data_IF_757041024302
#
_entry.id   IF_757041024302
#
_cell.length_a   1.000
_cell.length_b   1.000
_cell.length_c   1.000
_cell.angle_alpha   90.00
_cell.angle_beta   90.00
_cell.angle_gamma   90.00
#
_symmetry.space_group_name_H-M   'P 1'
#
loop_
_entity.id
_entity.type
_entity.pdbx_description
1 polymer ?
#
# COMPACT_ATOMS: atom_id res chain seq x y z
N UNK A 1 16.34 -26.22 4.92
CA UNK A 1 17.05 -25.28 6.05
C UNK A 1 17.29 -24.51 5.46
N UNK A 2 16.90 -23.30 5.13
CA UNK A 2 16.60 -22.31 3.91
C UNK A 2 17.42 -21.14 5.56
N UNK A 3 18.57 -20.83 4.86
CA UNK A 3 19.37 -19.29 5.70
C UNK A 3 18.28 -18.31 5.02
N UNK A 4 17.79 -17.77 6.15
CA UNK A 4 17.08 -16.58 6.04
C UNK A 4 17.90 -15.69 6.38
N UNK A 5 18.52 -14.60 6.08
CA UNK A 5 19.58 -13.15 5.95
C UNK A 5 18.78 -12.35 7.58
N UNK A 6 19.83 -12.47 8.54
CA UNK A 6 19.22 -11.17 9.71
C UNK A 6 18.38 -10.11 9.05
N UNK A 7 18.91 -9.67 7.83
CA UNK A 7 17.91 -7.92 7.79
C UNK A 7 16.47 -8.40 7.37
N UNK A 8 15.97 -9.34 7.18
CA UNK A 8 14.44 -9.66 6.90
C UNK A 8 13.76 -9.89 8.41
N UNK A 9 14.67 -10.58 9.82
CA UNK A 9 14.03 -10.14 10.84
C UNK A 9 14.16 -9.15 11.65
N UNK A 10 14.78 -7.84 11.16
CA UNK A 10 14.66 -6.51 11.87
C UNK A 10 13.65 -6.22 11.65
N UNK A 11 12.45 -6.28 10.53
CA UNK A 11 11.70 -5.38 9.75
C UNK A 11 10.32 -5.68 10.43
N UNK A 12 10.38 -6.94 10.90
CA UNK A 12 8.60 -7.79 11.34
C UNK A 12 8.34 -7.85 12.74
N UNK A 13 8.52 -7.03 13.20
CA UNK A 13 8.52 -7.04 14.56
C UNK A 13 8.04 -5.54 15.48
N UNK A 14 6.73 -4.96 15.44
CA UNK A 14 6.51 -4.01 16.40
C UNK A 14 5.40 -3.38 15.81
N UNK A 15 4.17 -3.22 16.09
CA UNK A 15 3.70 -1.81 16.08
C UNK A 15 4.02 -0.64 17.06
N UNK A 16 4.12 0.67 17.45
CA UNK A 16 4.70 1.53 18.09
C UNK A 16 6.14 1.77 18.18
N UNK A 17 7.22 1.66 17.41
CA UNK A 17 8.75 1.78 17.80
C UNK A 17 9.10 3.37 18.56
N UNK A 18 9.59 2.87 20.01
CA UNK A 18 10.31 3.86 20.52
C UNK A 18 10.74 4.97 20.33
N UNK A 19 11.34 6.30 19.78
CA UNK A 19 11.82 7.02 19.60
C UNK A 19 10.91 7.60 18.16
N UNK A 20 10.45 7.37 17.72
CA UNK A 20 9.59 7.99 16.39
C UNK A 20 9.19 9.10 17.03
N UNK A 21 8.80 10.13 16.37
CA UNK A 21 8.01 11.28 16.86
C UNK A 21 6.44 11.06 16.60
N UNK A 22 5.69 11.55 17.50
CA UNK A 22 4.38 11.52 16.76
C UNK A 22 4.26 12.35 15.54
N UNK A 23 2.89 10.95 14.98
CA UNK A 23 2.69 11.65 13.89
C UNK A 23 1.62 12.97 14.55
N UNK A 24 1.84 14.33 13.91
CA UNK A 24 0.93 15.11 14.61
C UNK A 24 -0.48 15.14 14.00
N UNK A 25 -1.24 14.52 15.09
CA UNK A 25 -2.63 14.87 15.26
C UNK A 25 -3.22 15.98 14.80
N UNK A 26 -2.99 16.71 13.57
CA UNK A 26 -2.97 17.77 12.98
C UNK A 26 -4.30 18.05 12.17
N UNK A 27 -5.67 18.55 12.23
CA UNK A 27 -6.73 19.00 11.03
C UNK A 27 -6.07 19.50 9.99
N UNK A 28 -4.94 20.12 10.25
CA UNK A 28 -4.49 20.98 9.02
C UNK A 28 -3.15 20.69 8.83
N UNK A 29 -2.93 19.30 8.28
CA UNK A 29 -2.01 18.88 7.70
C UNK A 29 -2.04 19.36 6.05
N UNK A 30 -1.37 20.41 5.38
CA UNK A 30 -2.27 21.06 4.44
C UNK A 30 -1.47 20.04 3.28
N UNK A 31 -1.94 19.36 3.05
CA UNK A 31 -1.70 18.02 1.51
C UNK A 31 -1.24 16.65 2.49
N UNK A 32 -2.54 16.05 2.60
CA UNK A 32 -2.77 14.91 1.96
C UNK A 32 -2.05 14.79 1.00
N UNK A 33 -1.07 13.81 0.02
CA UNK A 33 -0.33 13.65 -0.84
C UNK A 33 -1.69 13.08 -2.26
N UNK A 34 -2.51 14.39 -2.88
CA UNK A 34 -3.50 14.51 -3.75
C UNK A 34 -3.11 14.14 -4.62
N UNK A 35 -1.61 13.89 -5.57
CA UNK A 35 -0.97 13.33 -7.01
C UNK A 35 -2.44 12.41 -7.20
N UNK A 36 -2.83 13.03 -8.27
CA UNK A 36 -3.41 12.12 -9.27
C UNK A 36 -4.88 11.81 -9.20
N UNK A 37 -5.52 11.51 -9.82
CA UNK A 37 -7.19 11.07 -10.06
C UNK A 37 -7.54 10.19 -9.47
N UNK A 38 -6.38 9.21 -8.80
CA UNK A 38 -6.73 8.02 -8.21
C UNK A 38 -7.49 8.70 -6.60
N UNK A 39 -8.62 7.70 -6.23
CA UNK A 39 -8.95 7.96 -5.11
C UNK A 39 -8.17 7.58 -3.80
N UNK A 40 -8.39 8.09 -2.62
CA UNK A 40 -7.60 7.95 -1.24
C UNK A 40 -7.28 6.45 -1.05
N UNK A 41 -8.51 6.03 -0.97
CA UNK A 41 -7.95 4.47 -0.43
C UNK A 41 -7.41 3.63 -1.61
N UNK A 42 -7.39 3.77 -2.60
CA UNK A 42 -7.13 3.25 -4.01
C UNK A 42 -5.04 3.26 -3.70
N UNK A 43 -4.86 4.90 -3.58
CA UNK A 43 -4.12 5.13 -3.44
C UNK A 43 -2.90 4.88 -2.14
N UNK A 44 -3.70 4.54 -1.08
CA UNK A 44 -2.64 4.36 -0.02
C UNK A 44 -2.88 2.97 0.43
N UNK A 45 -3.77 2.05 -0.29
CA UNK A 45 -3.53 0.56 -0.67
C UNK A 45 -2.73 0.38 -1.45
N UNK A 46 -1.77 1.02 -2.15
CA UNK A 46 -1.01 0.30 -3.00
C UNK A 46 0.20 0.56 -2.36
N UNK A 47 0.56 2.29 -1.89
CA UNK A 47 1.69 2.85 -0.94
C UNK A 47 1.71 1.71 0.21
N UNK A 48 0.95 1.50 0.92
CA UNK A 48 0.69 0.33 1.79
C UNK A 48 1.32 -0.82 1.30
N UNK A 49 0.84 -1.39 0.51
CA UNK A 49 1.10 -2.41 0.10
C UNK A 49 2.69 -2.92 -0.67
N UNK A 50 2.95 -1.78 -1.51
CA UNK A 50 4.47 -1.47 -1.73
C UNK A 50 5.57 -0.97 -0.31
N UNK A 51 5.22 -0.52 0.49
CA UNK A 51 5.56 -0.54 1.94
C UNK A 51 5.90 -1.89 2.60
N UNK A 52 5.08 -2.58 2.58
CA UNK A 52 4.82 -3.63 3.31
C UNK A 52 5.80 -4.61 2.56
N UNK A 53 5.88 -4.91 1.46
CA UNK A 53 6.78 -6.08 0.52
C UNK A 53 8.09 -5.34 0.53
N UNK A 54 8.60 -4.22 0.45
CA UNK A 54 9.84 -3.58 0.90
C UNK A 54 10.46 -3.67 2.07
N UNK A 55 9.75 -3.90 2.97
CA UNK A 55 9.93 -3.71 4.47
C UNK A 55 10.00 -2.13 5.06
N UNK A 56 9.70 -1.44 4.11
CA UNK A 56 9.60 0.13 4.64
C UNK A 56 9.19 0.50 5.53
N UNK A 57 9.65 -0.05 6.79
CA UNK A 57 9.02 0.54 8.34
C UNK A 57 8.38 2.16 8.40
N UNK A 58 9.61 3.07 7.85
CA UNK A 58 9.04 4.63 7.87
C UNK A 58 7.86 4.76 7.11
N UNK A 59 7.65 4.24 6.01
CA UNK A 59 6.70 4.73 5.22
C UNK A 59 5.22 4.01 5.40
N UNK A 60 5.12 2.92 6.05
CA UNK A 60 4.43 2.15 6.39
C UNK A 60 3.38 2.66 7.53
N UNK A 61 4.27 3.16 8.49
CA UNK A 61 4.10 3.70 9.92
C UNK A 61 3.05 5.38 9.39
N UNK A 62 3.64 5.87 8.90
CA UNK A 62 3.01 6.95 7.88
C UNK A 62 1.82 6.96 7.29
N UNK A 63 2.05 6.02 6.55
CA UNK A 63 0.58 5.70 5.72
C UNK A 63 -0.35 5.08 6.30
N UNK A 64 -0.02 4.02 7.06
CA UNK A 64 -1.23 3.52 8.20
C UNK A 64 -1.98 4.61 8.82
N UNK A 65 -1.59 5.58 9.08
CA UNK A 65 -2.47 6.50 9.57
C UNK A 65 -3.50 7.58 8.48
N UNK A 66 -2.57 7.92 7.12
CA UNK A 66 -3.10 9.07 6.19
C UNK A 66 -3.98 7.22 5.54
N UNK A 67 -3.79 6.30 5.61
CA UNK A 67 -4.97 5.55 5.19
C UNK A 67 -6.29 5.24 5.80
N UNK A 68 -6.20 5.19 7.37
CA UNK A 68 -7.44 6.02 8.04
C UNK A 68 -8.44 7.33 8.21
N UNK A 69 -7.45 8.08 7.81
CA UNK A 69 -7.86 9.25 7.58
C UNK A 69 -8.63 8.89 6.04
N UNK A 70 -8.29 8.31 4.87
CA UNK A 70 -9.19 8.36 3.41
C UNK A 70 -9.83 7.10 3.72
N UNK A 71 -10.20 6.65 4.60
CA UNK A 71 -11.39 5.44 5.15
C UNK A 71 -11.32 4.21 4.84
N UNK A 72 -9.66 3.52 4.81
CA UNK A 72 -9.15 2.46 4.78
C UNK A 72 -9.67 1.62 6.54
N UNK A 73 -10.46 1.08 6.87
CA UNK A 73 -10.65 0.51 7.79
C UNK A 73 -9.56 -0.50 8.44
N UNK A 74 -9.29 -1.17 9.86
CA UNK A 74 -7.99 -1.13 10.33
C UNK A 74 -8.51 -2.57 9.60
N UNK A 75 -9.38 -3.63 9.35
CA UNK A 75 -9.78 -4.53 8.30
C UNK A 75 -8.63 -4.40 7.26
N UNK A 76 -9.01 -3.51 6.44
CA UNK A 76 -8.85 -3.73 5.38
C UNK A 76 -6.73 -3.33 5.44
N UNK A 77 -6.45 -2.43 6.45
CA UNK A 77 -5.21 -2.26 6.58
C UNK A 77 -4.30 -3.52 6.69
N UNK A 78 -4.72 -4.29 7.64
CA UNK A 78 -4.08 -5.55 7.94
C UNK A 78 -4.50 -6.77 6.90
N UNK A 79 -5.75 -6.65 6.23
CA UNK A 79 -5.35 -7.18 5.22
C UNK A 79 -4.55 -6.62 4.07
N UNK A 80 -4.01 -5.68 3.40
CA UNK A 80 -2.79 -5.33 2.57
C UNK A 80 -1.84 -5.48 3.16
N UNK A 81 -1.49 -5.62 4.52
CA UNK A 81 -0.04 -6.47 5.19
C UNK A 81 0.10 -7.79 4.65
N UNK A 82 -1.33 -8.37 5.53
CA UNK A 82 -1.01 -10.12 5.07
C UNK A 82 -0.78 -10.30 3.64
N UNK A 83 -0.78 -9.38 2.76
CA UNK A 83 -0.42 -9.84 1.23
C UNK A 83 -2.07 -10.27 0.54
N UNK A 84 -3.23 -9.68 1.25
CA UNK A 84 -4.59 -9.92 0.66
C UNK A 84 -4.93 -11.03 0.81
N UNK A 85 -6.25 -11.14 0.31
CA UNK A 85 -7.53 -12.61 0.37
C UNK A 85 -7.43 -13.03 1.79
N UNK A 86 -7.90 -12.30 3.07
CA UNK A 86 -8.84 -13.04 4.51
C UNK A 86 -10.05 -12.70 4.10
N UNK A 87 -10.71 -13.37 3.33
CA UNK A 87 -12.46 -13.02 3.68
C UNK A 87 -13.51 -11.96 2.99
N UNK A 88 -13.17 -10.99 1.51
CA UNK A 88 -13.61 -10.18 0.83
C UNK A 88 -13.64 -8.63 1.77
N UNK A 89 -12.89 -8.58 2.34
CA UNK A 89 -12.05 -7.59 3.47
C UNK A 89 -12.00 -6.19 2.07
N UNK A 90 -11.07 -6.74 1.15
CA UNK A 90 -10.78 -5.88 0.02
C UNK A 90 -12.17 -5.83 -0.67
N UNK A 91 -12.42 -4.26 -1.52
CA UNK A 91 -13.39 -4.16 -2.70
C UNK A 91 -12.43 -5.05 -3.69
N UNK A 92 -13.22 -5.64 -5.05
CA UNK A 92 -12.56 -6.06 -5.80
C UNK A 92 -11.61 -5.04 -6.60
N UNK A 93 -11.90 -4.05 -6.74
CA UNK A 93 -11.18 -3.19 -7.43
C UNK A 93 -9.42 -2.75 -6.30
N UNK A 94 -10.00 -2.80 -4.82
CA UNK A 94 -8.88 -3.07 -3.92
C UNK A 94 -7.96 -3.60 -3.76
N UNK A 95 -8.73 -5.32 -4.44
CA UNK A 95 -8.07 -6.79 -4.60
C UNK A 95 -7.14 -6.19 -6.15
N UNK A 96 -7.34 -5.77 -6.84
CA UNK A 96 -6.94 -5.79 -8.11
C UNK A 96 -5.49 -5.06 -7.98
N UNK A 97 -5.64 -4.03 -7.12
CA UNK A 97 -4.68 -2.61 -6.86
C UNK A 97 -3.61 -3.68 -6.29
N UNK A 98 -3.94 -4.19 -4.98
CA UNK A 98 -3.06 -5.21 -4.92
C UNK A 98 -2.58 -6.00 -5.50
N UNK A 99 -3.07 -7.25 -6.36
CA UNK A 99 -2.46 -7.76 -7.29
C UNK A 99 -1.40 -7.15 -8.51
N UNK A 100 -1.85 -5.92 -8.93
CA UNK A 100 -0.85 -5.27 -9.97
C UNK A 100 0.56 -5.25 -9.08
N UNK A 101 0.06 -3.98 -7.61
CA UNK A 101 1.26 -3.63 -6.90
C UNK A 101 2.52 -5.13 -7.01
N UNK A 102 2.31 -6.22 -6.64
CA UNK A 102 2.37 -7.05 -6.16
C UNK A 102 3.38 -7.37 -7.43
N UNK A 103 2.76 -7.52 -8.53
CA UNK A 103 3.27 -8.23 -9.78
C UNK A 103 4.25 -6.96 -10.66
N UNK A 104 4.12 -5.68 -9.83
CA UNK A 104 4.98 -4.69 -10.52
C UNK A 104 6.18 -4.80 -9.50
N UNK A 105 6.11 -4.68 -8.71
CA UNK A 105 7.55 -5.05 -7.53
C UNK A 105 8.32 -6.30 -7.47
N UNK A 106 7.60 -7.43 -7.91
CA UNK A 106 8.35 -8.65 -7.39
C UNK A 106 8.95 -9.14 -9.24
N UNK A 107 8.18 -8.79 -9.94
CA UNK A 107 8.78 -8.89 -11.04
C UNK A 107 9.36 -7.91 -12.18
N UNK A 108 9.35 -6.74 -11.57
CA UNK A 108 9.39 -5.11 -12.34
C UNK A 108 8.83 -4.59 -13.07
N UNK A 109 7.48 -5.39 -13.60
CA UNK A 109 6.42 -5.22 -14.84
C UNK A 109 5.04 -5.59 -13.99
N UNK A 110 3.82 -4.72 -14.53
CA UNK A 110 2.85 -5.87 -14.60
C UNK A 110 2.80 -6.69 -15.72
N UNK A 111 1.98 -7.46 -15.31
CA UNK A 111 1.57 -9.03 -16.36
C UNK A 111 0.03 -7.97 -17.02
N UNK A 112 0.39 -8.89 -18.27
CA UNK A 112 -1.18 -8.34 -19.12
C UNK A 112 -2.54 -8.90 -18.07
N UNK A 113 -2.22 -9.51 -17.48
CA UNK A 113 -3.35 -10.16 -16.47
C UNK A 113 -3.69 -9.47 -15.41
N UNK A 114 -2.67 -8.81 -14.62
CA UNK A 114 -3.01 -7.52 -13.81
C UNK A 114 -3.40 -6.75 -14.25
N UNK A 115 -2.55 -6.18 -15.37
CA UNK A 115 -3.52 -4.91 -15.82
C UNK A 115 -4.46 -5.19 -16.46
N UNK A 116 -4.88 -5.67 -17.29
CA UNK A 116 -6.29 -5.86 -17.29
C UNK A 116 -7.25 -6.33 -16.34
N UNK A 117 -6.62 -6.84 -15.34
CA UNK A 117 -7.73 -6.75 -13.94
C UNK A 117 -8.17 -5.27 -13.30
N UNK A 118 -6.89 -4.02 -13.05
CA UNK A 118 -7.01 -2.57 -12.98
C UNK A 118 -7.67 -1.79 -14.05
N UNK A 119 -7.65 -1.92 -15.33
CA UNK A 119 -8.53 -1.60 -16.29
C UNK A 119 -9.80 -1.76 -16.20
N UNK A 120 -10.53 -3.32 -15.95
CA UNK A 120 -12.05 -2.94 -15.31
C UNK A 120 -12.36 -2.06 -14.10
N UNK A 121 -12.03 -1.38 -13.60
CA UNK A 121 -11.90 -0.78 -12.80
C UNK A 121 -11.71 0.97 -12.71
N UNK A 122 -10.35 0.90 -13.21
CA UNK A 122 -9.59 2.37 -13.40
C UNK A 122 -9.12 3.17 -15.00
N UNK A 123 -9.84 4.01 -14.79
CA UNK A 123 -9.77 4.89 -16.22
C UNK A 123 -7.87 4.31 -16.55
N UNK A 124 -7.24 4.98 -17.53
CA UNK A 124 -5.74 4.98 -18.06
C UNK A 124 -5.05 5.85 -17.29
N UNK A 125 -6.01 7.25 -17.13
CA UNK A 125 -5.00 7.94 -16.30
C UNK A 125 -5.28 8.00 -14.42
N UNK A 126 -5.80 6.88 -13.68
CA UNK A 126 -6.05 6.60 -12.87
C UNK A 126 -4.80 5.18 -12.75
N UNK A 127 -4.21 4.44 -14.07
CA UNK A 127 -3.73 3.47 -13.64
C UNK A 127 -2.14 4.33 -14.11
N UNK A 128 -2.14 5.28 -14.55
CA UNK A 128 -0.70 6.27 -14.45
C UNK A 128 -0.50 6.79 -13.26
N UNK A 129 -1.69 7.32 -12.88
CA UNK A 129 -1.23 7.09 -11.07
C UNK A 129 -0.88 5.98 -10.22
N UNK A 130 -1.76 5.06 -10.06
CA UNK A 130 -1.18 4.06 -9.32
C UNK A 130 0.04 3.35 -9.58
N UNK A 131 1.14 3.64 -11.08
CA UNK A 131 2.08 3.03 -11.31
C UNK A 131 3.19 3.97 -10.79
N UNK A 132 3.00 5.14 -10.37
CA UNK A 132 3.78 6.68 -9.95
C UNK A 132 3.34 6.09 -8.43
N UNK A 133 2.42 6.02 -7.77
CA UNK A 133 2.26 5.53 -6.57
C UNK A 133 3.13 4.23 -5.99
N UNK A 134 2.87 3.27 -7.02
CA UNK A 134 4.12 2.35 -6.99
C UNK A 134 5.50 2.34 -6.83
N UNK A 135 5.31 3.03 -7.69
CA UNK A 135 7.09 3.06 -8.05
C UNK A 135 7.75 3.75 -7.11
N UNK A 136 7.24 5.00 -6.70
CA UNK A 136 7.70 6.29 -5.97
C UNK A 136 8.00 5.91 -4.02
N UNK A 137 7.08 4.48 -4.14
CA UNK A 137 7.58 4.00 -2.47
C UNK A 137 7.93 2.60 -2.93
#
# INVERSE_FOLDING_TARGET
MACESDAVRFVNERAARPGWPPIPDSPDCPRKLTFGSLTGDLRENAVLRAGYIAGADYVTWQHEVIARDVGLSAAQVEAVKAGGSQGHILSPVQQAVMDFVDDVIINVRASDATLAAVRQHLSDEQVIDLIFCTGLY
#
